data_IF_908257902165
#
_entry.id   IF_908257902165
#
_cell.length_a   1.000
_cell.length_b   1.000
_cell.length_c   1.000
_cell.angle_alpha   90.00
_cell.angle_beta   90.00
_cell.angle_gamma   90.00
#
_symmetry.space_group_name_H-M   'P 1'
#
loop_
_entity.id
_entity.type
_entity.pdbx_description
1 polymer ?
#
# COMPACT_ATOMS: atom_id res chain seq x y z
N UNK A 1 -20.51 28.12 -8.89
CA UNK A 1 -20.59 26.58 -8.69
C UNK A 1 -20.84 25.51 -10.43
N UNK A 2 -21.84 25.41 -10.96
CA UNK A 2 -22.45 24.70 -12.26
C UNK A 2 -21.40 24.82 -13.04
N UNK A 3 -20.57 25.84 -13.63
CA UNK A 3 -19.82 26.17 -14.65
C UNK A 3 -18.39 25.73 -14.80
N UNK A 4 -17.42 25.66 -13.73
CA UNK A 4 -16.55 25.06 -13.76
C UNK A 4 -16.45 23.57 -13.91
N UNK A 5 -17.38 22.85 -12.89
CA UNK A 5 -17.75 21.30 -12.84
C UNK A 5 -17.97 20.77 -14.22
N UNK A 6 -19.01 21.48 -14.88
CA UNK A 6 -19.39 20.80 -16.13
C UNK A 6 -17.95 21.41 -16.97
N UNK A 7 -17.16 21.68 -17.10
CA UNK A 7 -15.89 22.10 -18.02
C UNK A 7 -15.00 20.95 -17.44
N UNK A 8 -14.89 20.69 -16.15
CA UNK A 8 -14.48 19.81 -15.91
C UNK A 8 -14.90 18.14 -16.13
N UNK A 9 -15.87 17.96 -15.86
CA UNK A 9 -16.67 17.11 -16.52
C UNK A 9 -16.49 16.77 -18.15
N UNK A 10 -16.77 17.54 -19.20
CA UNK A 10 -16.67 17.48 -20.30
C UNK A 10 -15.12 17.13 -21.09
N UNK A 11 -14.29 17.99 -20.23
CA UNK A 11 -12.63 17.05 -20.15
C UNK A 11 -12.66 16.05 -19.65
N UNK A 12 -13.02 15.48 -18.49
CA UNK A 12 -12.61 13.99 -18.03
C UNK A 12 -13.32 13.44 -19.19
N UNK A 13 -14.53 13.59 -19.94
CA UNK A 13 -15.27 12.62 -20.78
C UNK A 13 -14.42 12.81 -21.68
N UNK A 14 -14.11 13.65 -22.64
CA UNK A 14 -13.22 13.45 -23.86
C UNK A 14 -11.81 12.90 -23.18
N UNK A 15 -11.70 13.23 -22.43
CA UNK A 15 -9.87 12.45 -22.16
C UNK A 15 -9.72 10.78 -21.31
N UNK A 16 -9.64 10.12 -22.77
CA UNK A 16 -9.32 8.66 -22.97
C UNK A 16 -8.47 8.12 -22.08
N UNK A 17 -7.69 8.82 -21.28
CA UNK A 17 -6.74 8.29 -20.24
C UNK A 17 -7.04 8.66 -18.88
N UNK A 18 -8.14 9.46 -18.52
CA UNK A 18 -9.06 9.39 -17.55
C UNK A 18 -10.09 8.38 -17.56
N UNK A 19 -10.01 7.33 -16.52
CA UNK A 19 -10.94 6.47 -15.85
C UNK A 19 -12.08 6.75 -15.27
N UNK A 20 -11.54 7.32 -14.24
CA UNK A 20 -12.70 7.53 -12.97
C UNK A 20 -11.99 9.14 -13.19
N UNK A 21 -12.91 10.26 -12.34
CA UNK A 21 -12.90 11.22 -11.93
C UNK A 21 -13.91 12.10 -10.93
N UNK A 22 -13.21 12.32 -9.40
CA UNK A 22 -14.04 12.78 -8.35
C UNK A 22 -13.47 14.36 -8.16
N UNK A 23 -15.04 15.45 -8.08
CA UNK A 23 -14.65 16.29 -6.90
C UNK A 23 -14.42 15.94 -5.33
N UNK A 24 -13.65 15.63 -4.65
CA UNK A 24 -13.77 15.91 -3.31
C UNK A 24 -13.29 17.19 -2.81
N UNK A 25 -13.32 17.01 -1.31
CA UNK A 25 -13.27 17.57 0.01
C UNK A 25 -14.63 18.66 -0.32
N UNK A 26 -13.79 20.19 -0.02
CA UNK A 26 -15.43 20.98 0.65
C UNK A 26 -15.50 21.74 -0.59
N UNK A 27 -15.59 21.54 -1.90
CA UNK A 27 -15.79 21.43 -3.41
C UNK A 27 -17.32 20.49 -3.81
N UNK A 28 -17.13 19.10 -2.83
CA UNK A 28 -17.88 18.19 -3.01
C UNK A 28 -18.91 18.53 -1.99
N UNK A 29 -19.02 19.00 -0.62
CA UNK A 29 -20.07 19.84 0.22
C UNK A 29 -20.52 20.72 -0.04
N UNK A 30 -20.53 21.23 -0.93
CA UNK A 30 -21.23 22.28 -1.27
C UNK A 30 -20.65 23.57 -0.70
N UNK A 31 -20.05 23.70 0.70
CA UNK A 31 -19.60 24.49 1.20
C UNK A 31 -17.96 25.27 0.64
N UNK A 32 -17.62 25.21 -0.58
CA UNK A 32 -17.29 25.75 -1.10
C UNK A 32 -17.00 27.41 -1.38
N UNK A 33 -16.39 28.19 -0.49
CA UNK A 33 -16.63 29.78 -0.57
C UNK A 33 -15.95 29.91 -2.09
N UNK A 34 -16.01 30.77 -2.69
CA UNK A 34 -15.32 31.93 -3.90
C UNK A 34 -13.84 31.41 -4.33
N UNK A 35 -13.18 31.34 -3.12
CA UNK A 35 -11.27 31.26 -2.89
C UNK A 35 -11.11 30.04 -2.52
N UNK A 36 -11.80 28.66 -2.68
CA UNK A 36 -11.89 27.81 -2.15
C UNK A 36 -10.85 26.79 -3.84
N UNK A 37 -9.40 26.32 -3.22
CA UNK A 37 -9.08 25.04 -4.16
C UNK A 37 -10.24 24.09 -4.42
N UNK A 38 -9.66 23.47 -5.83
CA UNK A 38 -10.57 22.43 -6.37
C UNK A 38 -9.55 21.08 -6.14
N UNK A 39 -10.33 20.45 -5.47
CA UNK A 39 -9.61 18.95 -4.93
C UNK A 39 -10.65 18.01 -6.05
N UNK A 40 -9.32 17.56 -6.64
CA UNK A 40 -10.04 16.59 -7.93
C UNK A 40 -9.27 15.38 -7.44
N UNK A 41 -9.61 13.89 -7.64
CA UNK A 41 -9.51 12.87 -7.99
C UNK A 41 -9.17 11.84 -9.18
N UNK A 42 -8.36 11.52 -9.75
CA UNK A 42 -8.38 10.57 -11.20
C UNK A 42 -7.61 9.40 -11.11
N UNK A 43 -8.47 8.43 -11.29
CA UNK A 43 -7.68 7.20 -11.75
C UNK A 43 -7.36 7.58 -13.52
N UNK A 44 -6.20 6.82 -13.79
CA UNK A 44 -5.83 7.06 -15.31
C UNK A 44 -5.00 5.63 -15.43
N UNK A 45 -5.38 5.56 -16.93
CA UNK A 45 -5.05 4.39 -18.21
C UNK A 45 -3.62 4.65 -17.88
N UNK A 46 -3.01 3.33 -18.37
CA UNK A 46 -2.21 2.68 -18.94
C UNK A 46 -2.04 3.04 -20.38
N UNK A 47 -0.59 3.59 -20.71
CA UNK A 47 0.67 4.30 -20.06
C UNK A 47 -0.43 5.91 -19.37
N UNK A 48 0.57 6.19 -18.17
CA UNK A 48 -0.31 7.49 -17.52
C UNK A 48 -0.18 8.55 -18.22
N UNK A 49 -0.96 9.40 -17.76
CA UNK A 49 -0.47 10.75 -18.09
C UNK A 49 -0.68 11.89 -17.13
N UNK A 50 -0.20 11.52 -15.87
CA UNK A 50 -0.63 12.20 -14.84
C UNK A 50 0.35 13.84 -15.33
N UNK A 51 1.11 14.53 -15.71
CA UNK A 51 1.67 15.69 -16.16
C UNK A 51 0.37 16.54 -17.04
N UNK A 52 0.27 15.90 -18.08
CA UNK A 52 -0.55 16.29 -18.80
C UNK A 52 -2.25 16.52 -18.05
N UNK A 53 -2.54 15.55 -17.67
CA UNK A 53 -3.91 15.86 -17.27
C UNK A 53 -3.66 16.70 -16.02
N UNK A 54 -3.05 16.79 -15.06
CA UNK A 54 -2.50 18.15 -14.14
C UNK A 54 -2.62 19.73 -15.06
N UNK A 55 -1.87 19.45 -15.88
CA UNK A 55 -1.98 20.96 -16.73
C UNK A 55 -3.01 21.04 -17.58
N UNK A 56 -3.63 20.69 -17.80
CA UNK A 56 -5.27 20.86 -18.57
C UNK A 56 -6.19 21.56 -17.71
N UNK A 57 -6.37 20.28 -16.62
CA UNK A 57 -7.20 20.56 -15.25
C UNK A 57 -7.09 22.36 -14.61
N UNK A 58 -5.82 22.11 -14.60
CA UNK A 58 -5.08 23.41 -14.06
C UNK A 58 -5.32 24.65 -14.71
N UNK A 59 -5.45 24.63 -16.42
CA UNK A 59 -5.72 25.64 -16.83
C UNK A 59 -7.26 26.04 -17.48
N UNK A 60 -8.18 25.01 -17.35
CA UNK A 60 -9.26 24.73 -17.40
C UNK A 60 -10.25 25.21 -16.61
N UNK A 61 -9.76 26.08 -15.48
CA UNK A 61 -10.28 26.52 -14.23
C UNK A 61 -9.45 27.80 -13.92
N UNK A 62 -10.02 28.95 -13.42
CA UNK A 62 -9.49 29.84 -12.56
C UNK A 62 -9.39 30.02 -11.08
N UNK A 63 -8.37 28.71 -10.67
CA UNK A 63 -8.48 28.17 -9.39
C UNK A 63 -7.90 27.30 -9.50
N UNK A 64 -6.91 27.49 -8.12
CA UNK A 64 -6.17 26.33 -7.78
C UNK A 64 -6.43 25.02 -7.68
N UNK A 65 -6.07 23.74 -8.69
CA UNK A 65 -6.49 22.35 -8.75
C UNK A 65 -5.32 21.78 -7.93
N UNK A 66 -5.75 20.64 -7.01
CA UNK A 66 -5.07 19.98 -6.21
C UNK A 66 -5.33 18.58 -6.91
N UNK A 67 -4.48 17.97 -7.45
CA UNK A 67 -5.02 16.67 -7.89
C UNK A 67 -4.44 15.59 -7.04
N UNK A 68 -5.14 14.88 -6.90
CA UNK A 68 -4.70 13.56 -6.92
C UNK A 68 -4.61 12.28 -7.96
N UNK A 69 -4.08 11.52 -7.89
CA UNK A 69 -4.06 10.41 -8.64
C UNK A 69 -4.04 9.24 -8.13
N UNK A 70 -5.49 8.92 -7.96
CA UNK A 70 -6.09 7.39 -7.30
C UNK A 70 -4.61 6.27 -7.74
N UNK A 71 -4.21 5.70 -8.50
CA UNK A 71 -3.63 4.91 -8.98
C UNK A 71 -2.05 4.77 -7.77
N UNK A 72 -1.66 5.75 -7.72
CA UNK A 72 -0.93 5.66 -6.41
C UNK A 72 -1.09 6.32 -5.07
N UNK A 73 -2.17 6.81 -4.55
CA UNK A 73 -2.65 7.66 -3.63
C UNK A 73 -3.12 6.60 -2.19
N UNK A 74 -2.75 6.98 -0.81
CA UNK A 74 -3.08 5.98 0.38
C UNK A 74 -4.78 5.62 0.34
N UNK A 75 -4.84 4.26 0.04
CA UNK A 75 -6.08 3.48 0.28
C UNK A 75 -6.86 4.39 1.21
N UNK A 76 -6.58 5.28 2.34
CA UNK A 76 -7.74 5.52 3.23
C UNK A 76 -7.82 7.30 2.57
N UNK A 77 -7.20 7.43 1.89
CA UNK A 77 -8.22 8.69 0.85
C UNK A 77 -8.71 8.62 -0.28
N UNK A 78 -7.89 7.60 -0.98
CA UNK A 78 -8.85 6.87 -1.36
C UNK A 78 -10.46 6.23 -1.39
N UNK A 79 -10.58 5.38 -0.63
CA UNK A 79 -11.70 5.40 -0.27
C UNK A 79 -12.38 6.61 0.37
N UNK A 80 -12.05 7.32 1.24
CA UNK A 80 -12.87 8.73 1.16
C UNK A 80 -13.29 9.28 -0.13
N UNK A 81 -12.66 9.35 -0.64
CA UNK A 81 -12.62 10.05 -2.34
C UNK A 81 -14.17 9.39 -2.59
N UNK A 82 -13.72 8.11 -2.98
CA UNK A 82 -14.71 7.33 -3.39
C UNK A 82 -16.46 7.50 -2.83
N UNK A 83 -16.62 7.60 -1.94
CA UNK A 83 -17.47 7.25 -0.79
C UNK A 83 -18.34 8.41 -0.55
N UNK A 84 -17.13 9.68 -0.49
CA UNK A 84 -18.10 11.26 -0.36
C UNK A 84 -17.81 12.17 -1.78
N UNK A 85 -16.70 11.85 -2.37
CA UNK A 85 -16.78 12.34 -3.78
C UNK A 85 -17.89 12.63 -4.28
N UNK A 86 -18.05 13.80 -5.09
CA UNK A 86 -19.14 14.33 -6.22
C UNK A 86 -18.69 13.28 -7.85
N UNK A 87 -18.70 12.17 -8.08
CA UNK A 87 -18.09 11.69 -9.87
C UNK A 87 -18.50 13.08 -10.52
N UNK A 88 -17.62 13.36 -11.37
CA UNK A 88 -17.38 14.08 -12.85
C UNK A 88 -17.74 12.91 -13.74
N UNK A 89 -17.02 11.59 -13.80
CA UNK A 89 -17.28 10.47 -14.83
C UNK A 89 -16.67 9.30 -14.08
N UNK A 90 -16.87 8.24 -14.26
CA UNK A 90 -17.11 6.79 -14.14
C UNK A 90 -17.65 6.33 -15.52
N UNK A 91 -16.38 6.16 -16.30
CA UNK A 91 -16.33 5.61 -17.41
C UNK A 91 -16.01 4.05 -17.61
N UNK A 92 -15.43 3.30 -16.38
CA UNK A 92 -15.23 1.94 -16.18
C UNK A 92 -16.01 1.70 -14.93
N UNK A 93 -16.78 1.02 -15.08
CA UNK A 93 -17.86 0.58 -13.88
C UNK A 93 -17.46 -0.54 -12.99
N UNK A 94 -16.49 -1.44 -13.87
CA UNK A 94 -15.71 -2.69 -13.15
C UNK A 94 -14.81 -2.11 -12.48
N UNK A 95 -14.26 -1.31 -12.95
CA UNK A 95 -12.53 -0.86 -12.04
C UNK A 95 -13.26 -0.13 -11.05
N UNK A 96 -14.30 0.85 -11.16
CA UNK A 96 -14.89 1.45 -9.75
C UNK A 96 -15.07 0.95 -9.17
N UNK A 97 -15.94 -0.85 -8.66
CA UNK A 97 -16.11 -1.02 -7.88
C UNK A 97 -14.51 -2.09 -7.56
N UNK A 98 -13.96 -2.79 -8.21
CA UNK A 98 -12.56 -3.23 -8.07
C UNK A 98 -12.03 -2.47 -7.16
N UNK A 99 -11.71 -1.12 -7.10
CA UNK A 99 -11.42 -0.41 -6.61
C UNK A 99 -11.82 0.23 -5.47
N UNK A 100 -13.34 0.76 -5.43
CA UNK A 100 -13.95 0.48 -4.27
C UNK A 100 -13.84 -0.50 -3.35
N UNK A 101 -13.95 -2.03 -3.47
CA UNK A 101 -14.16 -2.78 -2.44
C UNK A 101 -12.67 -2.74 -1.96
N UNK A 102 -11.17 -2.82 -2.66
CA UNK A 102 -10.11 -3.48 -2.21
C UNK A 102 -9.34 -2.04 -1.49
N UNK A 103 -9.88 -0.43 -1.73
CA UNK A 103 -9.33 0.32 -1.04
C UNK A 103 -9.87 0.70 -0.11
N UNK A 104 -11.14 0.52 0.32
CA UNK A 104 -12.13 0.47 1.53
C UNK A 104 -11.42 -0.68 2.38
N UNK A 105 -11.39 -1.98 2.11
CA UNK A 105 -11.06 -3.10 2.89
C UNK A 105 -9.57 -2.57 3.45
N UNK A 106 -8.73 -2.58 2.27
CA UNK A 106 -7.14 -2.04 2.99
C UNK A 106 -7.38 -0.49 3.62
N UNK A 107 -8.44 0.58 3.55
CA UNK A 107 -8.36 1.52 4.50
C UNK A 107 -8.66 1.34 5.52
N UNK A 108 -9.76 0.25 6.05
CA UNK A 108 -9.85 -0.38 7.35
C UNK A 108 -8.57 -0.78 7.88
N UNK A 109 -8.37 -1.85 7.37
CA UNK A 109 -7.17 -2.48 7.86
C UNK A 109 -5.97 -1.56 8.81
N UNK A 110 -5.90 -0.66 7.70
CA UNK A 110 -4.29 0.21 7.87
C UNK A 110 -5.45 1.31 9.16
N UNK A 111 -6.48 2.20 9.49
CA UNK A 111 -7.09 2.35 10.84
C UNK A 111 -6.47 1.75 11.71
N UNK A 112 -6.62 0.16 11.55
CA UNK A 112 -6.28 -0.43 12.73
C UNK A 112 -4.90 -0.73 12.78
N UNK A 113 -3.83 -0.95 11.71
CA UNK A 113 -2.56 -0.45 11.63
C UNK A 113 -2.40 1.18 12.36
N UNK A 114 -2.95 2.06 12.44
CA UNK A 114 -2.52 3.36 12.75
C UNK A 114 -2.55 3.37 14.29
N UNK A 115 -3.98 3.07 14.59
CA UNK A 115 -4.35 3.04 15.88
C UNK A 115 -3.57 1.62 16.77
N UNK A 116 -2.97 0.40 16.49
CA UNK A 116 -1.90 0.09 17.28
C UNK A 116 -0.33 0.96 16.99
N UNK A 117 0.02 0.94 15.97
CA UNK A 117 1.32 2.36 15.44
C UNK A 117 1.24 3.07 16.39
N UNK A 118 0.00 4.10 16.50
CA UNK A 118 0.02 5.38 17.65
C UNK A 118 0.00 4.85 19.18
N UNK A 119 -0.63 3.75 19.48
CA UNK A 119 -0.63 2.83 21.05
C UNK A 119 1.04 2.54 21.63
N UNK A 120 1.45 1.57 20.59
CA UNK A 120 2.99 1.94 20.28
C UNK A 120 3.82 2.61 20.78
N UNK A 121 3.80 3.63 19.84
CA UNK A 121 4.55 4.75 19.39
C UNK A 121 3.93 5.68 21.42
N UNK A 122 2.73 5.77 21.52
CA UNK A 122 2.88 6.58 22.83
C UNK A 122 3.45 6.12 24.36
N UNK A 123 3.13 4.72 24.11
CA UNK A 123 3.70 3.94 25.65
C UNK A 123 4.80 3.53 25.41
N UNK A 124 5.86 3.70 24.43
CA UNK A 124 7.35 3.05 24.75
C UNK A 124 7.98 4.37 24.60
N UNK A 125 8.97 4.34 25.34
CA UNK A 125 10.48 5.28 24.64
C UNK A 125 11.00 4.15 24.14
N UNK A 126 11.05 2.66 24.29
CA UNK A 126 11.88 1.23 23.86
C UNK A 126 10.46 0.49 23.76
N UNK A 127 10.37 -0.84 23.23
CA UNK A 127 9.92 -2.04 23.19
C UNK A 127 9.58 -2.45 24.51
N UNK A 128 8.54 -2.19 24.38
CA UNK A 128 7.58 -3.17 25.92
C UNK A 128 7.73 -4.69 26.16
N UNK A 129 7.52 -5.55 27.00
CA UNK A 129 7.61 -6.93 27.06
C UNK A 129 6.46 -7.39 26.19
N UNK A 130 5.31 -7.05 25.96
CA UNK A 130 4.27 -7.36 24.75
C UNK A 130 5.07 -7.08 23.49
N UNK A 131 5.22 -5.82 23.44
CA UNK A 131 5.93 -5.79 21.94
C UNK A 131 6.60 -6.25 21.01
N UNK A 132 7.77 -7.07 22.10
CA UNK A 132 9.24 -7.99 22.17
C UNK A 132 8.08 -9.27 22.23
N UNK A 133 7.17 -9.47 22.70
CA UNK A 133 7.01 -11.18 22.39
C UNK A 133 6.10 -11.44 21.11
N UNK A 134 5.03 -9.95 21.08
CA UNK A 134 4.73 -10.08 19.33
C UNK A 134 5.83 -9.95 18.24
N UNK A 135 6.66 -9.13 18.21
CA UNK A 135 8.09 -9.13 17.57
C UNK A 135 8.96 -10.18 17.29
N UNK A 136 9.15 -11.18 18.81
CA UNK A 136 8.91 -12.34 18.52
C UNK A 136 8.33 -13.60 17.97
N UNK A 137 7.04 -13.82 17.86
CA UNK A 137 6.49 -14.67 17.15
C UNK A 137 6.26 -14.23 15.67
N UNK A 138 6.28 -13.16 14.94
CA UNK A 138 6.40 -12.80 13.68
C UNK A 138 7.88 -13.42 13.37
N UNK A 139 9.48 -13.07 13.66
CA UNK A 139 10.31 -13.77 13.64
C UNK A 139 10.54 -15.37 13.87
N UNK A 140 9.94 -15.64 14.58
CA UNK A 140 10.08 -17.20 14.42
C UNK A 140 9.50 -17.90 13.34
N UNK A 141 7.76 -17.06 12.84
CA UNK A 141 6.97 -17.46 12.29
C UNK A 141 7.96 -17.33 10.59
N UNK A 142 8.50 -15.80 10.40
CA UNK A 142 9.00 -16.12 9.34
C UNK A 142 10.68 -16.89 9.40
N UNK A 143 11.32 -17.01 10.31
CA UNK A 143 12.62 -18.04 10.07
C UNK A 143 12.06 -19.33 9.80
N UNK A 144 11.06 -19.78 10.14
CA UNK A 144 10.39 -21.31 9.67
C UNK A 144 10.07 -21.06 8.54
N UNK A 145 9.01 -20.17 7.79
CA UNK A 145 8.88 -20.15 6.45
C UNK A 145 9.89 -20.29 5.52
N UNK A 146 11.14 -19.18 5.44
CA UNK A 146 11.73 -19.13 4.76
C UNK A 146 12.95 -19.77 4.95
N UNK A 147 12.77 -21.56 5.81
CA UNK A 147 13.29 -22.86 6.00
C UNK A 147 12.77 -23.34 4.39
N UNK A 148 11.86 -23.16 4.25
CA UNK A 148 11.06 -24.29 3.25
C UNK A 148 10.78 -23.10 1.55
N UNK A 149 11.71 -21.99 1.40
CA UNK A 149 11.27 -21.16 0.45
C UNK A 149 12.40 -21.98 -0.74
N UNK A 150 13.11 -22.87 -0.31
CA UNK A 150 13.87 -23.69 -1.75
C UNK A 150 12.81 -24.44 -2.40
N UNK A 151 12.07 -25.01 -2.14
CA UNK A 151 10.59 -25.72 -2.54
C UNK A 151 9.68 -25.10 -3.36
N UNK A 152 9.63 -23.74 -3.30
CA UNK A 152 8.94 -22.63 -4.25
C UNK A 152 9.95 -22.40 -5.47
N UNK A 153 11.03 -22.64 -5.37
CA UNK A 153 11.86 -21.68 -5.98
C UNK A 153 11.61 -22.30 -7.89
N UNK A 154 10.95 -23.82 -7.53
CA UNK A 154 10.96 -24.42 -9.03
C UNK A 154 9.40 -24.16 -9.22
N UNK A 155 8.63 -23.60 -8.88
CA UNK A 155 7.24 -23.37 -8.74
C UNK A 155 7.20 -23.12 -10.40
N UNK A 156 6.98 -23.67 -11.37
CA UNK A 156 6.71 -23.42 -12.76
C UNK A 156 4.78 -23.01 -13.23
N UNK A 157 4.93 -21.80 -14.32
CA UNK A 157 3.46 -21.46 -14.61
C UNK A 157 2.34 -22.70 -14.72
N UNK A 158 3.02 -23.46 -14.95
CA UNK A 158 2.05 -24.82 -15.34
C UNK A 158 1.66 -25.04 -14.24
N UNK A 159 2.53 -25.66 -13.37
CA UNK A 159 1.71 -26.20 -11.96
C UNK A 159 1.38 -25.04 -11.27
N UNK A 160 1.20 -23.60 -11.03
CA UNK A 160 0.56 -23.04 -10.47
C UNK A 160 -1.02 -22.44 -10.92
N UNK A 161 -0.67 -22.66 -12.37
CA UNK A 161 -2.25 -22.76 -12.96
C UNK A 161 -2.94 -24.30 -12.95
N UNK A 162 -2.59 -25.04 -13.50
CA UNK A 162 -2.89 -26.65 -13.22
C UNK A 162 -3.28 -26.98 -11.55
N UNK A 163 -2.12 -27.02 -10.57
CA UNK A 163 -2.53 -27.31 -9.53
C UNK A 163 -2.77 -26.42 -8.19
N UNK A 164 -4.66 -26.32 -8.03
CA UNK A 164 -4.77 -25.50 -7.29
C UNK A 164 -4.22 -25.58 -6.15
N UNK A 165 -3.73 -26.89 -5.46
CA UNK A 165 -3.65 -26.79 -3.94
C UNK A 165 -2.11 -26.14 -3.97
N UNK A 166 -0.89 -26.38 -5.11
CA UNK A 166 0.24 -25.76 -4.68
C UNK A 166 -0.09 -24.13 -4.67
N UNK A 167 -0.75 -23.79 -5.85
CA UNK A 167 -1.22 -22.37 -5.65
C UNK A 167 -1.50 -21.99 -4.72
N UNK A 168 -2.89 -22.03 -4.11
CA UNK A 168 -3.28 -21.75 -2.72
C UNK A 168 -2.05 -21.41 -1.70
N UNK A 169 -1.49 -22.67 -1.40
CA UNK A 169 -0.30 -22.53 -0.60
C UNK A 169 0.65 -21.97 -0.78
N UNK A 170 1.16 -21.38 -1.97
CA UNK A 170 2.24 -20.66 -2.38
C UNK A 170 1.29 -19.01 -2.31
N UNK A 171 0.59 -18.75 -2.36
CA UNK A 171 -0.30 -17.22 -2.62
C UNK A 171 -0.33 -16.81 -0.71
N UNK A 172 -0.81 -18.54 -0.42
CA UNK A 172 -0.85 -17.54 1.42
C UNK A 172 0.12 -17.84 2.43
N UNK A 173 1.51 -18.42 1.78
CA UNK A 173 2.56 -18.19 1.75
C UNK A 173 2.84 -16.91 1.97
N UNK A 174 2.83 -16.06 1.04
CA UNK A 174 3.63 -14.89 0.68
C UNK A 174 2.18 -14.03 1.23
N UNK A 175 1.13 -13.97 1.10
CA UNK A 175 0.49 -13.14 2.00
C UNK A 175 1.05 -13.03 3.61
N UNK A 176 1.03 -14.16 3.86
CA UNK A 176 1.52 -14.28 5.60
C UNK A 176 2.68 -13.61 5.88
N UNK A 177 3.51 -13.76 4.91
CA UNK A 177 5.09 -13.54 5.00
C UNK A 177 5.22 -11.93 4.77
N UNK A 178 4.37 -11.47 4.29
CA UNK A 178 4.27 -9.63 3.85
C UNK A 178 3.53 -9.45 5.14
N UNK A 179 2.30 -10.05 5.34
CA UNK A 179 1.71 -9.49 6.95
C UNK A 179 2.79 -9.41 8.27
N UNK A 180 3.54 -10.72 8.15
CA UNK A 180 4.31 -10.94 9.73
C UNK A 180 5.97 -9.38 9.44
N UNK A 181 5.67 -9.38 7.90
CA UNK A 181 7.11 -8.00 8.01
C UNK A 181 6.45 -7.10 8.42
N UNK A 182 5.04 -6.64 7.45
CA UNK A 182 4.48 -5.28 7.77
C UNK A 182 4.45 -5.52 9.86
N UNK A 183 4.02 -6.24 10.25
CA UNK A 183 3.66 -6.37 11.65
C UNK A 183 5.15 -5.87 12.32
N UNK A 184 6.44 -6.73 11.88
CA UNK A 184 7.76 -6.06 12.48
C UNK A 184 7.95 -4.79 12.19
N UNK A 185 7.60 -4.41 11.17
CA UNK A 185 7.93 -2.73 11.07
C UNK A 185 7.16 -1.68 11.29
N UNK A 186 5.99 -2.01 12.02
CA UNK A 186 5.12 -1.66 12.73
C UNK A 186 5.69 -1.07 14.13
N UNK A 187 5.99 -2.53 14.83
CA UNK A 187 6.65 -2.69 16.27
C UNK A 187 7.79 -1.41 16.04
N UNK A 188 8.74 -2.06 15.46
CA UNK A 188 10.24 -1.28 15.73
C UNK A 188 10.07 0.08 14.78
N UNK A 189 9.37 0.71 14.19
CA UNK A 189 9.45 2.04 13.27
C UNK A 189 8.70 2.70 14.89
N UNK A 190 7.09 2.24 15.33
CA UNK A 190 6.73 2.98 16.77
C UNK A 190 7.30 2.45 17.08
N UNK A 191 8.21 1.86 18.18
CA UNK A 191 9.32 1.49 19.18
C UNK A 191 10.25 2.42 19.15
N UNK A 192 10.84 2.94 17.21
CA UNK A 192 11.89 3.96 17.20
C UNK A 192 11.39 5.09 17.17
N UNK A 193 10.28 5.46 17.69
CA UNK A 193 9.68 6.83 17.55
C UNK A 193 9.42 7.66 16.23
N UNK A 194 9.36 6.56 15.59
CA UNK A 194 9.59 7.26 14.04
C UNK A 194 8.22 7.48 13.33
N UNK A 195 8.34 8.52 12.33
CA UNK A 195 6.75 9.34 11.90
C UNK A 195 5.81 7.88 11.42
N UNK A 196 4.36 8.08 11.93
CA UNK A 196 3.78 7.30 11.15
C UNK A 196 3.74 7.23 9.55
N UNK A 197 3.48 5.88 8.82
CA UNK A 197 3.58 6.03 7.44
C UNK A 197 2.13 5.76 7.52
N UNK A 198 1.92 7.02 5.93
CA UNK A 198 0.77 6.86 5.02
C UNK A 198 -0.05 5.48 4.41
N UNK A 199 1.13 4.32 3.84
CA UNK A 199 0.94 3.05 3.61
C UNK A 199 1.60 2.29 4.11
N UNK A 200 1.18 0.94 3.69
CA UNK A 200 2.12 -0.10 3.79
C UNK A 200 3.20 -0.30 3.24
N UNK A 201 3.59 0.20 1.84
CA UNK A 201 4.81 0.49 1.31
C UNK A 201 5.61 1.60 1.78
N UNK A 202 5.23 2.50 2.22
CA UNK A 202 5.91 3.50 2.96
C UNK A 202 6.17 2.75 4.24
N UNK A 203 5.44 2.17 4.85
CA UNK A 203 5.80 1.16 6.12
C UNK A 203 7.28 0.47 6.26
N UNK A 204 7.48 -0.27 5.07
CA UNK A 204 8.48 -1.35 4.62
C UNK A 204 9.46 -0.32 3.97
N UNK A 205 9.38 0.31 3.21
CA UNK A 205 10.38 1.13 2.87
C UNK A 205 11.01 2.14 3.96
N UNK A 206 10.57 2.95 5.06
CA UNK A 206 11.43 3.03 6.36
C UNK A 206 11.94 1.99 6.87
N UNK A 207 11.07 0.74 6.68
CA UNK A 207 11.78 0.16 7.92
C UNK A 207 12.72 -0.14 7.46
N UNK A 208 13.18 -0.94 5.73
CA UNK A 208 14.12 -0.83 5.17
C UNK A 208 15.28 -0.49 5.73
N UNK A 209 14.94 1.42 5.70
CA UNK A 209 15.77 2.23 5.56
C UNK A 209 16.39 2.32 6.95
N UNK A 210 15.66 2.15 7.83
CA UNK A 210 16.12 2.02 8.98
C UNK A 210 16.78 0.90 9.78
N UNK A 211 16.71 -0.56 8.99
CA UNK A 211 17.50 -1.48 9.55
C UNK A 211 19.04 -1.66 8.65
N UNK A 212 18.92 -0.37 7.64
CA UNK A 212 20.60 -0.68 7.15
C UNK A 212 20.59 -1.13 5.55
N UNK A 213 19.34 -1.48 4.90
CA UNK A 213 19.16 -1.76 3.60
C UNK A 213 19.41 -0.53 2.88
N UNK A 214 20.05 -0.94 1.16
CA UNK A 214 20.18 0.06 0.57
C UNK A 214 19.04 0.93 0.05
N UNK A 215 19.04 1.90 -0.57
CA UNK A 215 17.84 2.47 -1.30
C UNK A 215 17.34 1.31 -2.07
N UNK A 216 18.20 0.21 -3.26
CA UNK A 216 17.40 -0.24 -3.76
C UNK A 216 16.48 -1.41 -3.28
N UNK A 217 17.44 -1.86 -1.81
CA UNK A 217 16.82 -2.99 -1.10
C UNK A 217 15.35 -2.84 -0.55
N UNK A 218 15.34 -1.62 -0.10
CA UNK A 218 14.72 -0.75 0.97
C UNK A 218 13.17 -0.55 0.13
N UNK A 219 13.31 -0.04 -1.58
CA UNK A 219 12.24 0.04 -2.66
C UNK A 219 12.05 -1.23 -2.72
N UNK A 220 12.95 -2.87 -3.02
CA UNK A 220 12.39 -3.97 -2.87
C UNK A 220 11.36 -4.53 -2.06
N UNK A 221 11.56 -4.27 -0.68
CA UNK A 221 11.09 -4.57 0.73
C UNK A 221 9.68 -4.07 0.43
N UNK A 222 9.55 -2.50 0.02
CA UNK A 222 8.56 -1.40 0.02
C UNK A 222 7.58 -1.84 -0.81
N UNK A 223 8.36 -2.85 -2.14
CA UNK A 223 6.85 -3.31 -3.36
C UNK A 223 6.45 -4.29 -3.41
N UNK A 224 6.86 -5.40 -1.56
CA UNK A 224 6.19 -6.51 -1.15
C UNK A 224 4.87 -6.27 -1.03
N UNK A 225 4.79 -5.19 -0.41
CA UNK A 225 3.40 -4.64 0.51
C UNK A 225 2.47 -4.97 -0.52
N UNK A 226 2.73 -4.56 -1.90
CA UNK A 226 1.37 -4.51 -3.17
C UNK A 226 1.38 -6.08 -3.50
N UNK A 227 2.12 -6.93 -3.06
CA UNK A 227 1.52 -8.50 -3.18
C UNK A 227 -0.28 -8.88 -2.77
N UNK A 228 -0.12 -7.82 -1.62
CA UNK A 228 -1.17 -8.50 -0.75
C UNK A 228 -2.70 -8.03 -1.12
N UNK A 229 -2.63 -6.57 -1.92
CA UNK A 229 -3.69 -6.80 -2.57
C UNK A 229 -3.66 -7.52 -4.13
N UNK A 230 -3.02 -7.76 -4.34
CA UNK A 230 -3.17 -8.88 -5.87
C UNK A 230 -3.68 -10.21 -5.80
N UNK A 231 -3.33 -10.57 -4.60
CA UNK A 231 -3.39 -11.94 -3.94
C UNK A 231 -4.99 -12.05 -3.91
N UNK A 232 -5.77 -11.02 -3.89
CA UNK A 232 -7.58 -10.98 -3.52
C UNK A 232 -7.89 -10.77 -5.80
N UNK A 233 -7.17 -11.14 -6.38
CA UNK A 233 -7.30 -10.71 -7.92
C UNK A 233 -7.34 -11.48 -8.77
N UNK A 234 -8.39 -11.44 -9.95
CA UNK A 234 -8.17 -13.12 -10.50
C UNK A 234 -7.36 -13.37 -11.94
N UNK A 235 -6.25 -12.49 -11.60
CA UNK A 235 -5.44 -12.30 -12.65
C UNK A 235 -4.39 -12.97 -12.57
N UNK A 236 -4.37 -14.18 -12.38
CA UNK A 236 -3.32 -15.26 -12.29
C UNK A 236 -1.74 -15.26 -13.24
N UNK A 237 -2.07 -14.47 -14.00
CA UNK A 237 -0.57 -14.51 -14.71
C UNK A 237 0.50 -13.61 -14.35
N UNK A 238 -0.58 -12.66 -13.91
CA UNK A 238 0.23 -10.97 -13.00
C UNK A 238 0.59 -11.61 -11.75
N UNK A 239 -0.27 -12.38 -10.74
CA UNK A 239 0.09 -13.06 -9.59
C UNK A 239 1.14 -13.45 -9.69
N UNK A 240 1.30 -14.33 -10.90
CA UNK A 240 2.06 -15.47 -10.89
C UNK A 240 3.48 -14.62 -10.86
N UNK A 241 3.90 -13.81 -11.58
CA UNK A 241 4.89 -13.38 -11.99
C UNK A 241 5.45 -12.59 -10.70
N UNK A 242 4.31 -11.66 -10.57
CA UNK A 242 4.93 -11.13 -8.94
C UNK A 242 5.27 -12.05 -7.40
N UNK A 243 4.35 -13.30 -7.81
CA UNK A 243 5.35 -14.47 -6.79
C UNK A 243 6.50 -14.90 -6.72
N UNK A 244 6.69 -14.89 -8.47
CA UNK A 244 8.07 -15.43 -8.63
C UNK A 244 9.15 -14.45 -8.44
N UNK A 245 8.79 -13.11 -9.18
CA UNK A 245 9.85 -11.88 -8.00
C UNK A 245 10.02 -12.15 -6.74
N UNK A 246 9.07 -11.85 -6.07
CA UNK A 246 9.28 -12.17 -4.50
C UNK A 246 9.71 -13.72 -4.00
N UNK A 247 9.57 -14.47 -4.60
CA UNK A 247 10.62 -15.59 -3.97
C UNK A 247 11.90 -15.52 -4.19
N UNK A 248 12.12 -15.22 -5.60
CA UNK A 248 13.39 -14.67 -6.00
C UNK A 248 14.48 -13.80 -5.25
N UNK A 249 13.87 -13.17 -4.91
CA UNK A 249 14.43 -12.05 -4.58
C UNK A 249 14.28 -11.68 -3.13
N UNK A 250 13.10 -11.99 -2.10
CA UNK A 250 13.45 -11.86 -0.81
C UNK A 250 14.05 -12.31 -0.33
N UNK A 251 14.95 -13.45 -0.33
CA UNK A 251 16.10 -13.93 0.35
C UNK A 251 17.06 -13.06 0.67
N UNK A 252 17.00 -11.89 0.11
CA UNK A 252 18.55 -11.22 0.22
C UNK A 252 18.12 -9.77 1.01
N UNK A 253 16.61 -9.67 1.17
CA UNK A 253 16.33 -8.68 1.97
C UNK A 253 16.20 -9.27 3.37
N UNK A 254 15.26 -10.27 3.66
CA UNK A 254 14.94 -10.90 4.36
C UNK A 254 16.28 -11.39 5.42
N UNK A 255 17.56 -11.53 5.13
CA UNK A 255 18.59 -12.22 5.80
C UNK A 255 18.89 -10.83 6.86
N UNK A 256 18.31 -9.59 6.11
CA UNK A 256 19.01 -8.77 6.94
C UNK A 256 17.61 -8.06 7.71
N UNK A 257 16.67 -8.53 7.35
CA UNK A 257 14.98 -7.78 8.18
C UNK A 257 15.46 -8.82 9.53
N UNK A 258 15.73 -10.84 9.11
CA UNK A 258 16.00 -11.31 10.59
C UNK A 258 17.08 -10.66 11.67
N UNK A 259 18.21 -10.62 10.61
CA UNK A 259 19.42 -9.90 11.29
C UNK A 259 19.17 -9.24 12.35
N UNK A 260 18.45 -8.12 11.88
CA UNK A 260 18.57 -7.25 12.88
C UNK A 260 17.17 -7.31 13.66
N UNK A 261 15.93 -8.38 13.78
CA UNK A 261 15.10 -8.44 14.44
C UNK A 261 15.72 -9.02 15.63
N UNK A 262 16.41 -9.81 15.33
CA UNK A 262 17.61 -11.00 16.26
C UNK A 262 17.79 -9.98 17.06
N UNK A 263 18.77 -8.96 17.28
CA UNK A 263 19.17 -7.76 17.40
C UNK A 263 18.45 -6.90 18.72
N UNK A 264 16.75 -6.79 18.27
CA UNK A 264 15.75 -6.61 19.35
C UNK A 264 15.26 -7.44 20.53
N UNK A 265 15.38 -8.54 19.84
CA UNK A 265 15.23 -9.64 20.70
C UNK A 265 15.53 -10.38 21.88
N UNK A 266 17.32 -10.06 21.73
CA UNK A 266 18.24 -10.60 21.99
C UNK A 266 18.02 -9.89 23.80
N UNK A 267 18.23 -10.56 24.94
CA UNK A 267 18.25 -10.45 26.22
C UNK A 267 19.47 -9.11 25.97
N UNK A 268 18.59 -8.15 26.61
CA UNK A 268 20.20 -7.29 26.79
C UNK A 268 20.90 -7.64 28.17
N UNK A 269 21.83 -8.09 27.99
CA UNK A 269 22.85 -8.29 29.36
C UNK A 269 22.37 -7.73 29.99
N UNK A 270 21.73 -8.17 31.19
CA UNK A 270 21.49 -7.64 32.81
C UNK A 270 23.13 -7.03 33.08
N UNK A 271 23.54 -5.99 33.43
CA UNK A 271 24.22 -5.74 34.53
C UNK A 271 24.41 -6.40 35.60
N UNK A 272 25.32 -7.38 35.75
CA UNK A 272 26.08 -7.51 37.14
C UNK A 272 25.78 -7.20 38.12
#
# INVERSE_FOLDING_TARGET
MADYLEKLKQYCEANDNVRLAFVYGSAAKGLAGEDSDIDIGVHLGSPRKDDEVWMDLSNLVDKEVDLIILNDAPATLVSNIMRTGLPLVIKDKGLYWDIYLTETLEAEDFYEFTKSYWEIYERSRSLTLEDKTRLIERVQFLEIEFQEIDHLKDLTYKEYIEEKMKRRNVERWAENVVNATIDIAKIVLASEKREIPKTYEQALLSFGLLIGLDEKQATLLSSFARLRNILAHQYLDITYQRLKTFIKDSPSVYDVVLGFARTKIRPTDTPS
#
